data_IF_433563702548
#
_entry.id   IF_433563702548
#
_cell.length_a   1.000
_cell.length_b   1.000
_cell.length_c   1.000
_cell.angle_alpha   90.00
_cell.angle_beta   90.00
_cell.angle_gamma   90.00
#
_symmetry.space_group_name_H-M   'P 1'
#
loop_
_entity.id
_entity.type
_entity.pdbx_description
1 polymer ?
#
# COMPACT_ATOMS: atom_id res chain seq x y z
N UNK A 1 6.20 -28.75 -2.39
CA UNK A 1 5.31 -28.00 -1.34
C UNK A 1 4.53 -27.67 -1.89
N UNK A 2 3.09 -27.39 -1.88
CA UNK A 2 2.35 -26.94 -2.27
C UNK A 2 2.13 -25.17 -1.90
N UNK A 3 2.15 -24.81 -3.13
CA UNK A 3 2.18 -23.16 -3.21
C UNK A 3 0.91 -22.93 -2.11
N UNK A 4 0.67 -22.20 -1.01
CA UNK A 4 -0.51 -21.35 -0.62
C UNK A 4 -1.59 -20.53 -1.21
N UNK A 5 -2.38 -20.97 -1.43
CA UNK A 5 -3.51 -20.42 -2.36
C UNK A 5 -3.74 -18.86 -1.50
N UNK A 6 -3.19 -18.64 -0.68
CA UNK A 6 -3.26 -17.39 0.16
C UNK A 6 -2.06 -16.22 -0.26
N UNK A 7 -2.60 -15.36 -0.54
CA UNK A 7 -1.18 -14.13 -0.57
C UNK A 7 -0.99 -13.11 0.36
N UNK A 8 -1.75 -13.56 1.57
CA UNK A 8 -1.81 -13.15 2.63
C UNK A 8 -1.82 -13.83 3.49
N UNK A 9 -1.47 -14.29 4.60
CA UNK A 9 -1.74 -15.31 5.69
C UNK A 9 -1.27 -13.97 7.31
N UNK A 10 -2.21 -13.73 8.22
CA UNK A 10 -2.23 -13.18 9.55
C UNK A 10 -2.33 -14.67 10.22
N UNK A 11 -1.15 -14.99 11.69
CA UNK A 11 -1.64 -16.13 12.14
C UNK A 11 -1.49 -15.36 13.52
N UNK A 12 -2.12 -15.26 14.32
CA UNK A 12 -2.61 -14.81 15.96
C UNK A 12 -2.06 -13.49 16.46
N UNK A 13 -2.30 -12.26 15.64
CA UNK A 13 -1.02 -11.06 15.56
C UNK A 13 -2.25 -10.56 16.73
N UNK A 14 -0.76 -10.12 17.82
CA UNK A 14 -1.52 -9.29 18.49
C UNK A 14 -0.68 -7.85 18.93
N UNK A 15 -0.77 -6.96 18.92
CA UNK A 15 0.02 -5.78 18.99
C UNK A 15 -0.59 -4.92 20.04
N UNK A 16 -0.08 -4.83 21.18
CA UNK A 16 0.15 -3.76 21.73
C UNK A 16 1.02 -2.65 21.84
N UNK A 17 0.29 -1.36 22.08
CA UNK A 17 1.11 0.30 22.83
C UNK A 17 1.44 0.05 24.35
N UNK A 18 2.16 0.87 25.10
CA UNK A 18 2.27 1.24 26.20
C UNK A 18 0.80 0.72 26.95
N UNK A 19 0.32 1.72 26.55
CA UNK A 19 -1.24 1.51 27.48
C UNK A 19 -2.05 1.16 26.68
N UNK A 20 -2.46 -0.08 25.52
CA UNK A 20 -3.78 -0.45 25.16
C UNK A 20 -3.11 -1.86 24.21
N UNK A 21 -4.29 -2.91 24.36
CA UNK A 21 -4.03 -3.90 23.25
C UNK A 21 -4.60 -3.34 22.23
N UNK A 22 -4.30 -3.04 20.74
CA UNK A 22 -4.83 -2.91 19.75
C UNK A 22 -5.38 -4.14 19.34
N UNK A 23 -4.80 -4.91 19.04
CA UNK A 23 -5.08 -5.99 18.04
C UNK A 23 -4.40 -7.52 18.86
N UNK A 24 -5.78 -8.18 19.46
CA UNK A 24 -5.50 -9.43 19.96
C UNK A 24 -6.11 -10.90 19.61
N UNK A 25 -4.77 -11.34 18.73
CA UNK A 25 -4.83 -12.97 18.69
C UNK A 25 -5.79 -12.55 17.18
N UNK A 26 -5.57 -11.71 16.60
CA UNK A 26 -6.01 -11.61 15.14
C UNK A 26 -5.32 -12.76 13.92
N UNK A 27 -6.42 -13.55 13.27
CA UNK A 27 -6.21 -14.12 12.52
C UNK A 27 -7.02 -14.17 11.39
N UNK A 28 -6.16 -13.97 10.12
CA UNK A 28 -6.72 -13.77 8.91
C UNK A 28 -6.28 -14.04 7.76
N UNK A 29 -6.94 -14.93 6.50
CA UNK A 29 -5.98 -14.99 5.00
C UNK A 29 -6.80 -14.79 4.12
N UNK A 30 -6.17 -14.65 2.91
CA UNK A 30 -6.34 -13.46 1.59
C UNK A 30 -6.29 -14.30 0.66
N UNK A 31 -6.78 -14.47 -0.50
CA UNK A 31 -6.46 -15.32 -1.56
C UNK A 31 -5.57 -14.32 -2.57
N UNK A 32 -5.02 -15.00 -3.34
CA UNK A 32 -4.71 -14.47 -4.86
C UNK A 32 -5.62 -13.64 -5.21
N UNK A 33 -5.84 -11.96 -5.44
CA UNK A 33 -6.86 -11.54 -6.66
C UNK A 33 -7.94 -11.26 -5.46
N UNK A 34 -7.93 -11.48 -4.10
CA UNK A 34 -9.58 -10.87 -3.35
C UNK A 34 -9.08 -10.15 -2.73
N UNK A 35 -10.10 -9.24 -3.28
CA UNK A 35 -11.01 -7.95 -2.63
C UNK A 35 -11.60 -7.87 -1.48
N UNK A 36 -10.82 -7.41 0.01
CA UNK A 36 -11.00 -7.51 1.01
C UNK A 36 -11.37 -6.71 1.58
N UNK A 37 -12.35 -5.99 2.31
CA UNK A 37 -12.72 -4.93 3.29
C UNK A 37 -12.69 -5.10 4.81
N UNK A 38 -12.13 -4.47 5.67
CA UNK A 38 -12.21 -4.49 6.77
C UNK A 38 -13.21 -3.36 6.92
N UNK A 39 -14.09 -3.91 7.65
CA UNK A 39 -14.86 -2.66 8.39
C UNK A 39 -14.78 -2.65 10.15
N UNK A 40 -15.77 -1.81 10.80
CA UNK A 40 -15.53 -1.68 12.16
C UNK A 40 -15.34 -0.04 12.26
N UNK A 41 -15.60 0.02 13.81
CA UNK A 41 -15.46 1.94 14.31
C UNK A 41 -14.44 2.12 13.63
N UNK A 42 -13.74 3.66 14.34
CA UNK A 42 -12.87 4.60 14.57
C UNK A 42 -12.32 3.76 15.93
N UNK A 43 -10.77 3.73 15.50
CA UNK A 43 -9.83 3.29 16.63
C UNK A 43 -9.83 1.77 17.07
N UNK A 44 -10.69 0.54 16.24
CA UNK A 44 -10.81 -0.63 16.18
C UNK A 44 -9.42 -1.65 15.81
N UNK A 45 -8.35 -0.66 15.32
CA UNK A 45 -7.37 -0.63 14.75
C UNK A 45 -7.23 -1.61 13.01
N UNK A 46 -8.16 -1.12 12.52
CA UNK A 46 -7.60 -1.50 11.00
C UNK A 46 -6.78 -0.45 10.59
N UNK A 47 -6.15 0.68 10.60
CA UNK A 47 -4.89 1.21 10.54
C UNK A 47 -3.99 0.12 11.18
N UNK A 48 -3.78 0.39 12.13
CA UNK A 48 -2.77 -0.70 12.81
C UNK A 48 -2.89 -2.32 11.80
N UNK A 49 -3.73 -2.60 11.65
CA UNK A 49 -3.54 -3.81 11.08
C UNK A 49 -3.16 -3.74 9.93
N UNK A 50 -3.09 -3.09 8.71
CA UNK A 50 -2.87 -1.93 7.33
C UNK A 50 -1.37 -1.52 7.63
N UNK A 51 -0.45 -1.33 9.06
CA UNK A 51 0.49 -0.33 8.94
C UNK A 51 1.37 -1.81 9.44
N UNK A 52 0.72 -3.17 10.15
CA UNK A 52 1.81 -4.74 10.26
C UNK A 52 2.18 -5.20 8.97
N UNK A 53 0.64 -4.95 8.23
CA UNK A 53 1.56 -5.93 6.76
C UNK A 53 2.17 -5.15 6.39
N UNK A 54 2.12 -3.61 6.29
CA UNK A 54 3.06 -3.51 5.13
C UNK A 54 4.37 -3.06 5.87
N UNK A 55 4.62 -3.42 7.08
CA UNK A 55 6.03 -3.57 7.98
C UNK A 55 6.40 -2.24 8.44
N UNK A 56 5.49 -1.24 8.19
CA UNK A 56 5.57 0.21 9.08
C UNK A 56 5.71 -0.18 10.69
N UNK A 57 4.62 -0.98 11.54
CA UNK A 57 4.97 -1.55 12.94
C UNK A 57 5.12 -2.74 13.07
N UNK A 58 6.09 -3.20 14.28
CA UNK A 58 6.33 -4.32 13.96
C UNK A 58 5.13 -5.11 15.02
N UNK A 59 4.59 -6.27 15.18
CA UNK A 59 3.45 -7.44 15.84
C UNK A 59 4.36 -7.35 17.72
N UNK A 60 3.70 -7.30 18.53
CA UNK A 60 3.81 -7.96 19.37
C UNK A 60 3.89 -9.15 19.73
N UNK A 61 3.23 -10.34 18.66
CA UNK A 61 3.35 -11.83 18.62
C UNK A 61 2.26 -11.75 17.82
N UNK A 62 3.18 -13.46 17.03
CA UNK A 62 2.25 -13.80 15.90
C UNK A 62 2.87 -13.74 15.09
N UNK A 63 2.56 -14.14 13.48
CA UNK A 63 3.75 -13.87 12.44
C UNK A 63 2.61 -13.71 11.20
N UNK A 64 3.07 -12.92 10.17
CA UNK A 64 2.75 -11.92 9.02
C UNK A 64 3.35 -12.59 7.57
N UNK A 65 2.59 -13.50 6.76
CA UNK A 65 2.68 -14.42 6.05
C UNK A 65 2.63 -13.73 4.58
N UNK A 66 3.59 -13.68 3.65
CA UNK A 66 2.97 -12.88 2.17
C UNK A 66 3.41 -14.00 1.11
N UNK A 67 2.87 -14.22 0.37
CA UNK A 67 2.86 -15.47 -0.83
C UNK A 67 4.20 -16.44 -0.09
N UNK A 68 3.51 -16.90 0.95
CA UNK A 68 4.25 -18.22 1.76
C UNK A 68 5.61 -17.47 2.67
N UNK A 69 6.16 -16.19 2.46
CA UNK A 69 7.54 -16.04 2.82
C UNK A 69 6.77 -15.31 4.13
N UNK A 70 7.30 -15.58 5.59
CA UNK A 70 7.74 -14.97 6.45
C UNK A 70 7.95 -13.68 6.62
N UNK A 71 7.36 -12.64 6.79
CA UNK A 71 7.33 -11.17 6.12
C UNK A 71 7.18 -10.49 7.88
N UNK A 72 7.40 -11.04 9.01
CA UNK A 72 7.30 -10.26 10.58
C UNK A 72 8.26 -9.35 10.88
N UNK A 73 9.68 -10.08 10.60
CA UNK A 73 10.77 -8.80 10.70
C UNK A 73 11.44 -8.56 9.40
N UNK A 74 10.79 -8.29 8.34
CA UNK A 74 10.91 -7.87 6.86
C UNK A 74 11.00 -6.18 7.39
N UNK A 75 11.47 -5.49 6.78
CA UNK A 75 11.41 -3.89 6.64
C UNK A 75 10.56 -3.46 5.62
N UNK A 76 9.52 -2.56 5.35
CA UNK A 76 8.53 -2.20 4.61
C UNK A 76 9.05 -2.44 2.88
N UNK A 77 10.12 -1.49 2.83
CA UNK A 77 10.87 -1.49 1.71
C UNK A 77 10.89 -3.09 1.10
N UNK A 78 11.32 -4.03 1.54
CA UNK A 78 11.05 -5.53 0.82
C UNK A 78 10.50 -6.01 0.86
N UNK A 79 9.22 -5.57 1.81
CA UNK A 79 7.85 -6.44 1.11
C UNK A 79 7.49 -6.26 -0.20
N UNK A 80 6.61 -7.00 -0.89
CA UNK A 80 6.19 -6.40 -2.20
C UNK A 80 4.63 -6.20 -1.88
N UNK A 81 4.29 -5.12 -1.21
CA UNK A 81 3.15 -4.25 -0.58
C UNK A 81 3.83 -3.36 -1.04
N UNK A 82 2.42 -2.16 -1.68
CA UNK A 82 2.22 -0.95 -1.82
C UNK A 82 0.77 -0.59 -0.37
N UNK A 83 0.95 0.60 -0.28
CA UNK A 83 0.17 1.60 0.71
C UNK A 83 -0.74 2.67 -0.01
N UNK A 84 -1.60 2.81 -0.38
CA UNK A 84 -2.33 4.04 -0.37
C UNK A 84 -2.90 4.92 1.04
N UNK A 85 -2.27 5.72 1.77
CA UNK A 85 -2.48 6.46 3.18
C UNK A 85 -3.57 7.52 2.99
N UNK A 86 -4.28 7.08 3.95
CA UNK A 86 -5.26 8.10 4.20
C UNK A 86 -5.18 9.79 3.24
N UNK A 87 -3.82 10.28 4.29
CA UNK A 87 -3.36 11.91 3.78
C UNK A 87 -2.47 11.53 2.33
N UNK A 88 -3.00 10.90 1.65
CA UNK A 88 -1.65 10.46 0.35
C UNK A 88 -0.70 10.56 0.09
N UNK A 89 -0.05 11.12 1.16
CA UNK A 89 1.31 10.84 1.35
C UNK A 89 2.17 11.46 -0.34
N UNK A 90 1.64 12.28 -0.60
CA UNK A 90 2.75 12.89 -2.51
C UNK A 90 3.74 13.42 -1.33
N UNK A 91 4.98 13.33 -2.35
CA UNK A 91 5.73 14.23 -2.29
C UNK A 91 5.64 15.48 -2.91
N UNK A 92 5.92 16.62 -2.04
CA UNK A 92 5.29 17.88 -2.60
C UNK A 92 6.25 18.83 -3.27
N UNK A 93 7.46 18.51 -3.63
CA UNK A 93 8.77 18.66 -4.38
C UNK A 93 8.68 18.10 -5.70
N UNK A 94 7.51 17.38 -6.14
CA UNK A 94 7.49 16.46 -7.48
C UNK A 94 6.35 16.54 -7.81
N UNK A 95 6.37 16.84 -9.74
CA UNK A 95 5.00 17.14 -10.53
C UNK A 95 4.57 15.36 -10.09
N UNK A 96 3.33 15.34 -10.92
CA UNK A 96 2.73 14.06 -11.32
C UNK A 96 3.40 12.98 -11.20
N UNK A 97 4.55 13.00 -12.41
CA UNK A 97 4.93 12.01 -13.38
C UNK A 97 5.69 11.82 -12.29
N UNK A 98 6.72 12.98 -11.87
CA UNK A 98 8.08 11.94 -10.64
C UNK A 98 7.18 11.43 -9.23
N UNK A 99 6.14 11.49 -9.38
CA UNK A 99 5.46 10.88 -7.97
C UNK A 99 5.21 9.40 -8.40
N UNK A 100 4.75 9.37 -9.53
CA UNK A 100 4.18 8.19 -9.61
C UNK A 100 5.44 7.55 -10.34
N UNK A 101 6.57 7.90 -10.68
CA UNK A 101 7.63 7.40 -11.89
C UNK A 101 8.47 7.10 -10.37
N UNK A 102 8.59 7.56 -9.22
CA UNK A 102 9.53 7.64 -7.98
C UNK A 102 9.90 6.25 -7.55
N UNK A 103 9.15 5.04 -7.44
CA UNK A 103 9.67 3.79 -7.31
C UNK A 103 10.24 2.80 -8.35
N UNK A 104 9.93 3.56 -9.94
CA UNK A 104 10.57 2.48 -10.57
C UNK A 104 11.94 3.43 -10.78
N UNK A 105 11.63 4.66 -10.94
CA UNK A 105 13.19 5.25 -10.82
C UNK A 105 14.47 4.68 -10.07
N UNK A 106 13.96 3.86 -8.50
CA UNK A 106 14.51 3.28 -7.36
C UNK A 106 15.03 2.15 -7.72
N UNK A 107 14.06 1.71 -8.45
CA UNK A 107 14.00 -0.17 -9.18
C UNK A 107 15.17 0.28 -10.39
N UNK A 108 15.54 1.40 -10.76
CA UNK A 108 16.43 1.59 -12.06
C UNK A 108 15.80 0.86 -13.61
N UNK A 109 14.56 1.13 -13.80
CA UNK A 109 14.00 0.65 -14.49
C UNK A 109 13.85 1.44 -16.11
N UNK A 110 14.44 1.17 -16.93
CA UNK A 110 13.97 1.99 -18.30
C UNK A 110 13.58 2.79 -18.50
N UNK A 111 14.06 4.31 -18.67
CA UNK A 111 13.32 5.61 -19.15
C UNK A 111 11.86 5.40 -19.97
N UNK A 112 12.26 4.67 -21.02
CA UNK A 112 11.37 4.42 -22.23
C UNK A 112 9.97 3.59 -21.45
N UNK A 113 10.18 2.51 -20.38
CA UNK A 113 9.12 1.60 -19.54
C UNK A 113 8.73 2.63 -19.27
N UNK A 114 9.30 3.28 -17.89
CA UNK A 114 9.03 4.15 -16.73
C UNK A 114 7.88 5.07 -17.62
N UNK A 115 8.10 5.97 -19.04
CA UNK A 115 7.27 6.25 -19.46
C UNK A 115 5.62 5.95 -19.41
N UNK A 116 6.13 4.57 -20.40
CA UNK A 116 4.70 4.07 -20.65
C UNK A 116 3.66 3.70 -19.37
N UNK A 117 4.69 3.05 -18.41
CA UNK A 117 3.68 2.67 -17.16
C UNK A 117 3.04 3.77 -16.42
N UNK A 118 4.28 5.32 -16.40
CA UNK A 118 3.38 6.55 -15.79
C UNK A 118 2.10 6.83 -16.81
N UNK A 119 2.07 6.63 -18.08
CA UNK A 119 1.23 7.01 -18.83
C UNK A 119 -0.08 5.82 -18.93
N UNK A 120 0.05 4.49 -18.73
CA UNK A 120 -0.78 3.71 -18.33
C UNK A 120 -1.39 4.05 -17.21
N UNK A 121 -0.83 4.41 -16.13
CA UNK A 121 -1.29 4.38 -14.64
C UNK A 121 -2.32 5.66 -14.39
N UNK A 122 -1.63 6.69 -15.42
CA UNK A 122 -2.83 8.30 -15.56
C UNK A 122 -4.18 7.63 -16.24
N UNK A 123 -3.89 7.52 -17.11
CA UNK A 123 -4.94 6.76 -17.92
C UNK A 123 -5.80 6.19 -16.73
N UNK A 124 -5.83 4.69 -16.15
CA UNK A 124 -6.27 4.12 -15.36
C UNK A 124 -7.61 5.06 -14.04
N UNK A 125 -6.18 5.97 -13.70
CA UNK A 125 -6.95 7.03 -12.82
C UNK A 125 -7.91 8.06 -13.66
N UNK A 126 -7.69 8.04 -14.67
CA UNK A 126 -8.67 9.63 -15.34
C UNK A 126 -7.65 10.48 -15.45
N UNK A 127 -6.46 10.79 -15.14
CA UNK A 127 -5.86 11.70 -15.44
C UNK A 127 -4.76 11.48 -16.73
N UNK A 128 -5.03 11.57 -17.93
CA UNK A 128 -4.71 11.58 -18.90
C UNK A 128 -4.09 13.04 -19.16
N UNK A 129 -2.88 13.37 -19.67
CA UNK A 129 -2.41 15.29 -19.72
C UNK A 129 -2.20 15.55 -18.34
N UNK A 130 -1.75 15.22 -16.84
CA UNK A 130 -1.96 15.68 -15.72
C UNK A 130 -0.22 15.51 -15.33
N UNK A 131 0.57 14.83 -16.30
CA UNK A 131 1.83 14.42 -16.04
C UNK A 131 3.15 15.42 -15.41
N UNK A 132 2.63 17.01 -16.15
CA UNK A 132 3.78 17.69 -15.34
C UNK A 132 2.95 19.07 -14.44
N UNK A 133 1.59 18.84 -13.62
CA UNK A 133 1.36 19.55 -12.86
C UNK A 133 1.80 19.27 -11.66
N UNK A 134 1.61 20.62 -10.54
CA UNK A 134 1.98 20.75 -9.48
C UNK A 134 1.19 19.56 -8.42
N UNK A 135 1.41 18.86 -7.92
CA UNK A 135 0.58 18.07 -7.13
C UNK A 135 -0.04 19.23 -6.01
N UNK A 136 0.44 19.85 -5.17
CA UNK A 136 -0.10 20.63 -4.66
C UNK A 136 -0.98 21.73 -5.44
N UNK A 137 -1.19 21.88 -6.78
CA UNK A 137 -1.98 22.59 -7.61
C UNK A 137 -3.56 21.74 -7.67
N UNK A 138 -3.26 20.55 -7.06
CA UNK A 138 -4.44 19.09 -7.24
C UNK A 138 -5.66 19.66 -6.26
N UNK A 139 -6.67 19.04 -6.72
CA UNK A 139 -8.09 19.13 -5.59
C UNK A 139 -7.66 17.74 -4.82
N UNK A 140 -7.61 17.53 -3.12
CA UNK A 140 -7.96 16.34 -2.88
C UNK A 140 -8.14 15.11 -3.31
N UNK A 141 -9.26 15.09 -4.32
CA UNK A 141 -9.77 13.31 -4.74
C UNK A 141 -8.64 13.70 -6.12
N UNK A 142 -8.25 14.45 -6.70
CA UNK A 142 -6.79 14.38 -7.57
C UNK A 142 -5.61 13.88 -7.14
N UNK A 143 -5.08 14.65 -5.64
CA UNK A 143 -3.73 13.89 -5.33
C UNK A 143 -4.04 12.83 -4.69
N UNK A 144 -5.72 11.98 -4.51
CA UNK A 144 -5.90 10.48 -4.15
C UNK A 144 -5.76 10.07 -5.09
N UNK A 145 -6.10 10.13 -6.28
CA UNK A 145 -5.74 9.28 -7.67
C UNK A 145 -4.30 9.11 -8.29
N UNK A 146 -3.61 10.12 -7.82
CA UNK A 146 -2.33 10.23 -7.69
C UNK A 146 -1.49 9.25 -7.18
N UNK A 147 -2.07 8.94 -5.68
CA UNK A 147 -1.47 8.08 -4.70
C UNK A 147 -1.71 7.24 -5.17
N UNK A 148 -2.51 6.48 -5.75
CA UNK A 148 -2.93 5.21 -6.47
C UNK A 148 -2.14 5.13 -7.52
N UNK A 149 -2.26 6.24 -8.38
CA UNK A 149 -1.56 5.64 -10.00
C UNK A 149 -0.21 5.08 -9.44
N UNK A 150 0.36 6.03 -8.36
CA UNK A 150 1.73 5.82 -8.18
C UNK A 150 2.03 4.58 -7.06
N UNK A 151 1.09 3.72 -6.62
CA UNK A 151 0.84 2.52 -5.86
C UNK A 151 0.66 1.65 -6.80
N UNK A 152 -0.02 1.61 -7.23
CA UNK A 152 -0.15 0.41 -8.52
C UNK A 152 0.87 0.30 -9.98
N UNK A 153 1.47 1.76 -10.41
CA UNK A 153 2.62 1.68 -11.41
C UNK A 153 3.89 0.41 -10.76
N UNK A 154 3.99 0.31 -9.85
CA UNK A 154 5.04 -0.65 -9.47
C UNK A 154 4.42 -2.25 -9.70
N UNK A 155 3.42 -2.45 -9.68
CA UNK A 155 2.64 -3.62 -9.83
C UNK A 155 2.76 -4.54 -8.93
N UNK A 156 2.34 -4.41 -7.56
CA UNK A 156 2.42 -5.13 -6.29
C UNK A 156 1.90 -6.20 -6.44
N UNK A 157 2.47 -7.07 -5.79
CA UNK A 157 1.25 -8.19 -4.89
C UNK A 157 0.10 -8.14 -4.21
N UNK A 158 0.39 -6.58 -3.34
CA UNK A 158 -0.57 -6.34 -2.71
C UNK A 158 -1.02 -5.40 -2.47
N UNK A 159 -1.82 -4.94 -2.88
CA UNK A 159 -2.37 -3.06 -2.41
C UNK A 159 -3.10 -3.13 -1.14
N UNK A 160 -2.82 -2.08 -0.35
CA UNK A 160 -3.43 -1.89 0.78
C UNK A 160 -3.65 -0.59 0.93
N UNK A 161 -5.08 -0.12 0.95
CA UNK A 161 -5.99 0.51 1.28
C UNK A 161 -6.28 1.36 2.79
N UNK A 162 -5.80 2.42 3.07
CA UNK A 162 -6.38 2.42 4.10
C UNK A 162 -7.40 4.16 4.07
N UNK A 163 -8.51 3.68 4.42
CA UNK A 163 -9.66 4.89 4.07
C UNK A 163 -9.75 5.68 2.93
N UNK A 164 -8.90 4.66 1.78
CA UNK A 164 -9.42 5.39 0.54
C UNK A 164 -10.51 6.45 -0.30
N UNK A 165 -11.56 6.36 0.69
CA UNK A 165 -13.07 6.70 0.45
C UNK A 165 -13.15 8.34 1.22
N UNK A 166 -12.29 8.69 2.21
CA UNK A 166 -12.50 9.66 3.09
C UNK A 166 -12.69 10.87 2.90
N UNK A 167 -12.10 10.67 1.80
CA UNK A 167 -12.06 12.30 0.62
C UNK A 167 -13.11 12.69 -0.23
#
# INVERSE_FOLDING_TARGET
MTKSNHIIEIQNITKSFPDKVVLNDVSLKVKQGEFLTILGPSGCGKTTLLRLIAGFNSASSGKIILDGKDMTTIPPHERPVNTVFQRYALFPNYNVYDNIAFGLNLKKVDKKEIEQRVKRALKMVGMTDYEHRDVNSLSGGQQQRVAIARAIVNRPQVLLLDEPLAA
#
